data_IF_987305067385
#
_entry.id   IF_987305067385
#
_cell.length_a   1.000
_cell.length_b   1.000
_cell.length_c   1.000
_cell.angle_alpha   90.00
_cell.angle_beta   90.00
_cell.angle_gamma   90.00
#
_symmetry.space_group_name_H-M   'P 1'
#
loop_
_entity.id
_entity.type
_entity.pdbx_description
1 polymer ?
#
# COMPACT_ATOMS: atom_id res chain seq x y z
N UNK A 1 9.18 -2.85 -3.17
CA UNK A 1 11.15 -3.29 -3.02
C UNK A 1 11.20 -4.45 -1.50
N UNK A 2 10.47 -4.18 -0.92
CA UNK A 2 10.58 -5.67 0.37
C UNK A 2 10.08 -6.80 -0.33
N UNK A 3 9.05 -7.27 -1.52
CA UNK A 3 9.11 -8.69 -1.70
C UNK A 3 10.39 -8.93 -2.08
N UNK A 4 11.22 -8.13 -3.15
CA UNK A 4 12.04 -8.40 -3.94
C UNK A 4 13.42 -8.72 -2.61
N UNK A 5 14.05 -7.81 -1.59
CA UNK A 5 15.02 -7.70 -0.55
C UNK A 5 14.38 -9.57 0.06
N UNK A 6 13.00 -9.48 0.42
CA UNK A 6 12.61 -10.70 1.20
C UNK A 6 12.16 -12.37 0.32
N UNK A 7 12.91 -11.63 -0.72
CA UNK A 7 12.23 -12.94 -2.10
C UNK A 7 12.49 -14.69 -1.45
N UNK A 8 13.79 -14.69 -0.94
CA UNK A 8 13.48 -16.34 -0.41
C UNK A 8 12.65 -16.71 0.71
N UNK A 9 12.79 -15.31 1.94
CA UNK A 9 11.98 -15.83 3.26
C UNK A 9 10.50 -15.60 2.49
N UNK A 10 10.04 -15.19 1.62
CA UNK A 10 8.82 -14.85 1.23
C UNK A 10 7.85 -16.46 0.26
N UNK A 11 8.97 -17.08 0.26
CA UNK A 11 8.70 -18.14 -1.08
C UNK A 11 7.63 -19.29 -0.38
N UNK A 12 7.27 -19.57 0.92
CA UNK A 12 6.51 -20.23 1.41
C UNK A 12 5.25 -19.14 1.50
N UNK A 13 4.88 -18.09 0.40
CA UNK A 13 3.53 -17.74 0.89
C UNK A 13 3.05 -17.00 -0.29
N UNK A 14 1.70 -17.01 -0.11
CA UNK A 14 0.59 -16.45 -1.37
C UNK A 14 0.70 -15.16 -1.16
N UNK A 15 1.02 -14.53 -0.07
CA UNK A 15 0.99 -12.93 -0.25
C UNK A 15 2.16 -12.69 1.08
N UNK A 16 2.67 -11.39 0.73
CA UNK A 16 3.98 -10.83 1.34
C UNK A 16 3.10 -9.06 1.51
N UNK A 17 3.18 -8.11 2.60
CA UNK A 17 2.84 -7.23 2.94
C UNK A 17 3.88 -6.15 3.93
N UNK A 18 3.29 -4.63 4.30
CA UNK A 18 3.74 -3.82 4.94
C UNK A 18 3.25 -3.30 6.05
N UNK A 19 3.43 -3.17 6.84
CA UNK A 19 2.42 -2.17 7.55
C UNK A 19 3.35 -1.09 8.50
N UNK A 20 2.46 0.06 8.96
CA UNK A 20 3.19 0.80 9.78
C UNK A 20 2.89 0.00 11.18
N UNK A 21 4.29 0.47 12.23
CA UNK A 21 4.68 -0.23 13.21
C UNK A 21 3.47 0.66 14.62
N UNK A 22 2.59 1.12 14.36
CA UNK A 22 1.81 2.01 15.20
C UNK A 22 0.58 1.52 15.20
N UNK A 23 0.52 0.50 14.60
CA UNK A 23 -1.17 -0.11 14.42
C UNK A 23 -1.83 -0.88 15.19
N UNK A 24 -2.98 -1.01 15.31
CA UNK A 24 -3.99 -1.93 16.49
C UNK A 24 -4.66 -2.79 15.92
N UNK A 25 -4.49 -4.11 15.08
CA UNK A 25 -4.82 -4.68 14.61
C UNK A 25 -6.73 -5.26 14.96
N UNK A 26 -7.28 -4.94 14.72
CA UNK A 26 -8.90 -6.02 14.54
C UNK A 26 -8.87 -7.27 14.74
N UNK A 27 -10.36 -7.82 13.95
CA UNK A 27 -10.58 -8.86 13.06
C UNK A 27 -10.06 -8.65 11.59
N UNK A 28 -8.94 -8.59 11.19
CA UNK A 28 -8.60 -8.76 10.17
C UNK A 28 -9.20 -9.96 8.81
N UNK A 29 -9.34 -10.75 9.23
CA UNK A 29 -10.40 -11.95 8.57
C UNK A 29 -11.40 -11.85 8.36
N UNK A 30 -12.10 -10.64 8.77
CA UNK A 30 -13.29 -10.07 8.77
C UNK A 30 -13.83 -9.09 7.28
N UNK A 31 -12.39 -8.82 7.17
CA UNK A 31 -12.11 -7.51 6.37
C UNK A 31 -11.70 -8.16 5.11
N UNK A 32 -10.48 -9.45 5.76
CA UNK A 32 -9.75 -10.06 4.21
C UNK A 32 -10.01 -11.52 3.80
N UNK A 33 -11.30 -11.63 3.11
CA UNK A 33 -11.76 -12.53 2.52
C UNK A 33 -11.25 -13.67 1.23
N UNK A 34 -11.51 -14.85 1.47
CA UNK A 34 -10.67 -15.49 0.55
C UNK A 34 -11.06 -14.74 -0.81
N UNK A 35 -12.42 -14.50 -1.24
CA UNK A 35 -12.75 -13.63 -2.47
C UNK A 35 -11.98 -12.66 -2.76
N UNK A 36 -11.63 -11.91 -1.87
CA UNK A 36 -10.44 -10.75 -1.91
C UNK A 36 -9.53 -10.92 -2.17
N UNK A 37 -8.26 -12.22 -1.63
CA UNK A 37 -7.28 -12.79 -2.17
C UNK A 37 -6.98 -13.55 -3.11
N UNK A 38 -8.43 -14.08 -3.70
CA UNK A 38 -8.44 -14.54 -5.37
C UNK A 38 -8.66 -13.44 -6.69
N UNK A 39 -9.50 -12.56 -5.92
CA UNK A 39 -9.68 -11.46 -6.99
C UNK A 39 -8.24 -10.36 -7.24
N UNK A 40 -7.60 -10.14 -6.48
CA UNK A 40 -6.85 -8.85 -6.17
C UNK A 40 -5.78 -9.31 -6.03
N UNK A 41 -4.77 -8.56 -6.79
CA UNK A 41 -3.32 -8.44 -6.38
C UNK A 41 -2.67 -7.54 -5.21
N UNK A 42 -3.05 -6.88 -5.11
CA UNK A 42 -2.86 -5.64 -4.48
C UNK A 42 -3.83 -5.41 -2.87
N UNK A 43 -3.84 -5.44 -1.97
CA UNK A 43 -5.03 -5.24 -0.96
C UNK A 43 -5.14 -4.35 0.01
N UNK A 44 -5.20 -3.12 0.43
CA UNK A 44 -5.15 -2.06 1.10
C UNK A 44 -4.47 -1.06 0.37
N UNK A 45 -4.75 0.44 0.98
CA UNK A 45 -4.60 1.80 0.10
C UNK A 45 -3.91 2.44 1.38
N UNK A 46 -2.52 3.75 0.90
CA UNK A 46 -3.04 4.33 1.70
C UNK A 46 -1.51 4.39 2.92
N UNK A 47 -0.78 3.26 2.40
CA UNK A 47 0.21 2.78 3.36
C UNK A 47 0.40 1.88 4.78
N UNK A 48 -0.90 2.37 5.46
CA UNK A 48 -1.11 1.96 6.83
C UNK A 48 -1.08 -0.13 6.89
N UNK A 49 -1.54 -0.47 5.95
CA UNK A 49 -1.39 -2.29 5.40
C UNK A 49 -1.72 -2.30 4.38
N UNK A 50 -0.30 -3.00 3.63
CA UNK A 50 -0.19 -2.97 2.13
C UNK A 50 0.03 -4.75 2.17
N UNK A 51 -0.71 -5.17 1.31
CA UNK A 51 -0.72 -6.84 0.94
C UNK A 51 -0.72 -6.90 -0.30
N UNK A 52 0.80 -7.85 -0.84
CA UNK A 52 0.74 -8.17 -2.38
C UNK A 52 0.65 -9.15 -2.69
N UNK A 53 0.11 -9.57 -3.68
CA UNK A 53 0.35 -10.97 -4.30
C UNK A 53 2.11 -11.29 -4.22
N UNK A 54 2.29 -12.73 -4.02
CA UNK A 54 3.78 -13.33 -3.91
C UNK A 54 4.05 -13.77 -5.35
N UNK A 55 3.95 -12.80 -6.76
CA UNK A 55 4.71 -13.03 -7.46
C UNK A 55 5.13 -12.27 -8.25
N UNK A 56 6.33 -12.46 -9.44
CA UNK A 56 7.49 -12.03 -9.74
C UNK A 56 6.99 -10.43 -10.35
N UNK A 57 5.54 -9.81 -10.92
CA UNK A 57 4.79 -8.64 -11.17
C UNK A 57 4.95 -7.78 -10.06
N UNK A 58 4.54 -8.51 -8.97
CA UNK A 58 4.09 -7.46 -7.84
C UNK A 58 5.25 -7.20 -6.75
N UNK A 59 5.86 -8.59 -6.76
CA UNK A 59 7.68 -8.03 -6.16
C UNK A 59 8.80 -7.09 -6.80
N UNK A 60 8.37 -6.80 -8.40
CA UNK A 60 9.03 -5.84 -8.98
C UNK A 60 8.16 -4.64 -9.47
N UNK A 61 6.96 -4.39 -9.24
CA UNK A 61 6.12 -3.23 -9.81
C UNK A 61 6.80 -2.05 -8.91
N UNK A 62 7.46 -1.57 -7.80
CA UNK A 62 8.12 -0.78 -7.55
C UNK A 62 8.96 0.20 -8.80
N UNK A 63 9.49 -0.73 -9.68
CA UNK A 63 10.03 -0.26 -10.06
C UNK A 63 9.66 0.70 -11.43
N UNK A 64 8.45 0.15 -11.70
CA UNK A 64 7.91 0.71 -13.08
C UNK A 64 6.61 2.13 -12.35
N UNK A 65 5.98 1.43 -11.13
CA UNK A 65 5.62 2.80 -9.93
C UNK A 65 6.61 3.94 -10.01
N UNK A 66 8.34 3.69 -9.55
CA UNK A 66 9.02 4.81 -9.29
C UNK A 66 9.22 5.44 -10.61
N UNK A 67 9.80 5.02 -11.63
CA UNK A 67 9.57 5.41 -13.31
C UNK A 67 8.12 6.40 -13.38
N UNK A 68 7.27 6.10 -13.17
CA UNK A 68 6.00 6.42 -13.36
C UNK A 68 6.15 7.71 -12.15
N UNK A 69 6.42 8.14 -11.43
CA UNK A 69 6.50 8.60 -10.23
C UNK A 69 7.19 9.93 -10.59
N UNK A 70 8.55 9.33 -11.44
CA UNK A 70 9.92 10.67 -11.67
C UNK A 70 8.60 11.43 -13.08
N UNK A 71 8.21 10.27 -13.61
CA UNK A 71 7.36 11.15 -15.01
C UNK A 71 6.78 12.43 -14.70
N UNK A 72 5.51 12.06 -13.66
CA UNK A 72 4.74 13.13 -12.99
C UNK A 72 5.15 14.00 -11.68
N UNK A 73 5.83 14.18 -11.01
CA UNK A 73 6.76 14.57 -10.02
C UNK A 73 8.28 15.67 -10.50
N UNK A 74 8.56 14.84 -11.39
CA UNK A 74 9.90 15.56 -11.88
C UNK A 74 11.06 14.47 -11.09
N UNK A 75 10.85 13.83 -10.07
CA UNK A 75 11.70 13.29 -8.91
C UNK A 75 12.26 12.08 -9.00
N UNK A 76 13.33 11.41 -9.00
CA UNK A 76 13.56 10.60 -8.75
C UNK A 76 13.95 9.81 -6.96
N UNK A 77 12.92 9.41 -7.04
CA UNK A 77 12.64 9.26 -5.36
C UNK A 77 14.05 8.40 -4.80
N UNK A 78 14.79 7.70 -5.59
CA UNK A 78 16.05 6.33 -5.20
C UNK A 78 17.27 8.09 -5.12
N UNK A 79 17.19 8.95 -5.25
CA UNK A 79 18.33 9.71 -5.70
C UNK A 79 18.03 11.15 -4.96
N UNK A 80 16.86 11.38 -4.60
CA UNK A 80 16.47 12.50 -3.38
C UNK A 80 16.78 12.12 -2.37
N UNK A 81 17.30 12.64 -1.67
CA UNK A 81 17.24 12.05 0.03
C UNK A 81 17.60 13.63 0.60
N UNK A 82 16.76 14.79 0.08
CA UNK A 82 16.33 15.35 1.37
C UNK A 82 15.11 15.26 2.08
N UNK A 83 13.92 14.91 1.26
CA UNK A 83 13.21 14.70 2.23
C UNK A 83 12.40 13.08 2.22
N UNK A 84 11.39 12.72 3.50
CA UNK A 84 10.01 11.58 2.64
C UNK A 84 9.02 12.06 1.43
N UNK A 85 9.29 10.37 1.09
CA UNK A 85 8.45 10.55 0.38
C UNK A 85 7.27 9.48 0.41
N UNK A 86 6.30 9.75 0.55
CA UNK A 86 4.99 8.42 0.36
C UNK A 86 4.80 7.79 -0.52
N UNK A 87 5.77 7.10 -0.89
CA UNK A 87 5.84 6.50 -2.70
C UNK A 87 5.19 4.73 -2.33
N UNK A 88 4.65 4.23 -1.28
CA UNK A 88 3.97 3.34 -0.95
C UNK A 88 2.45 3.60 -0.70
N UNK A 89 2.45 5.19 -1.01
CA UNK A 89 0.75 5.19 -0.86
C UNK A 89 0.69 5.97 -2.26
N UNK A 90 -0.95 6.69 -2.00
CA UNK A 90 -1.33 7.46 -2.86
C UNK A 90 -0.38 8.57 -4.01
N UNK A 91 0.37 9.13 -3.55
CA UNK A 91 1.33 9.85 -4.64
C UNK A 91 2.02 8.94 -5.83
N UNK A 92 2.60 7.72 -5.08
CA UNK A 92 3.31 6.59 -5.28
C UNK A 92 2.32 5.31 -6.45
N UNK A 93 2.50 4.06 -5.43
CA UNK A 93 2.54 2.45 -5.80
C UNK A 93 0.88 2.94 -6.01
N UNK A 94 0.23 3.29 -4.98
CA UNK A 94 -1.32 3.29 -4.74
C UNK A 94 -1.74 4.14 -6.19
N UNK A 95 -0.95 5.30 -7.01
CA UNK A 95 -2.12 5.89 -7.99
C UNK A 95 -1.52 5.24 -9.28
N UNK A 96 -0.28 4.46 -9.14
CA UNK A 96 0.25 3.80 -10.42
C UNK A 96 -0.87 2.17 -10.89
N UNK A 97 -0.65 1.57 -9.96
CA UNK A 97 -2.36 0.54 -9.82
C UNK A 97 -3.55 1.82 -10.64
N UNK A 98 -3.84 2.83 -9.96
CA UNK A 98 -4.99 3.23 -10.84
C UNK A 98 -4.93 3.63 -12.44
N UNK A 99 -3.54 4.58 -12.62
CA UNK A 99 -3.58 4.74 -14.12
C UNK A 99 -3.11 3.58 -14.71
N UNK A 100 -2.99 2.59 -14.09
CA UNK A 100 -3.00 1.34 -14.71
C UNK A 100 -4.01 0.34 -15.10
N UNK A 101 -4.76 1.18 -14.53
CA UNK A 101 -6.17 -0.13 -14.46
C UNK A 101 -5.76 -1.25 -13.73
N UNK A 102 -5.18 -1.34 -12.82
CA UNK A 102 -4.52 -2.62 -12.18
C UNK A 102 -5.60 -3.28 -11.29
N UNK A 103 -5.94 -4.48 -10.83
CA UNK A 103 -7.22 -4.56 -10.10
C UNK A 103 -6.27 -4.28 -8.28
N UNK A 104 -6.28 -3.77 -7.04
CA UNK A 104 -6.39 -3.22 -6.12
C UNK A 104 -7.57 -3.21 -5.38
N UNK A 105 -7.92 -3.72 -4.22
CA UNK A 105 -8.75 -3.50 -3.17
C UNK A 105 -8.64 -2.73 -2.10
N UNK A 106 -9.50 -1.17 -1.73
CA UNK A 106 -8.85 -0.54 -1.06
C UNK A 106 -10.50 -0.25 0.09
N UNK A 107 -10.75 -1.29 0.47
CA UNK A 107 -11.75 -0.64 1.51
C UNK A 107 -11.28 0.04 2.85
N UNK A 108 -11.87 1.52 3.38
CA UNK A 108 -11.82 1.92 4.73
C UNK A 108 -11.96 0.86 5.73
N UNK A 109 -10.91 0.66 6.24
CA UNK A 109 -11.09 -0.26 7.44
C UNK A 109 -10.41 -0.15 8.54
N UNK A 110 -10.09 1.54 8.75
CA UNK A 110 -9.06 1.51 10.01
C UNK A 110 -9.83 3.23 10.13
N UNK A 111 -9.36 3.47 11.44
CA UNK A 111 -9.70 5.34 12.32
C UNK A 111 -8.76 5.20 12.79
N UNK A 112 -8.71 6.57 12.94
CA UNK A 112 -7.46 7.73 13.46
C UNK A 112 -7.49 7.70 14.77
N UNK A 113 -6.68 7.85 15.57
CA UNK A 113 -7.08 8.27 17.14
C UNK A 113 -6.09 9.51 17.47
N UNK A 114 -7.06 10.19 17.82
CA UNK A 114 -7.08 12.24 17.75
C UNK A 114 -7.23 12.12 19.64
N UNK A 115 -5.89 12.64 20.27
CA UNK A 115 -5.95 12.49 21.61
C UNK A 115 -6.80 13.73 21.82
N UNK A 116 -7.24 14.44 21.48
CA UNK A 116 -7.93 16.02 21.91
C UNK A 116 -9.24 15.53 21.45
N UNK A 117 -9.84 14.61 20.99
CA UNK A 117 -10.80 14.49 20.61
C UNK A 117 -11.77 13.41 21.71
N UNK A 118 -10.81 12.77 22.41
CA UNK A 118 -11.22 11.92 23.43
C UNK A 118 -11.79 10.59 22.39
N UNK A 119 -11.45 9.70 21.09
CA UNK A 119 -11.63 8.97 20.88
C UNK A 119 -10.90 8.37 19.40
N UNK A 120 -11.56 7.33 19.23
CA UNK A 120 -11.62 7.03 17.05
C UNK A 120 -12.18 8.16 16.74
N UNK A 121 -12.18 8.33 15.40
CA UNK A 121 -13.07 8.93 14.57
C UNK A 121 -12.41 8.32 13.70
N UNK A 122 -13.37 7.92 12.18
CA UNK A 122 -12.98 7.73 11.38
C UNK A 122 -11.98 8.67 10.62
N UNK A 123 -11.38 7.89 9.93
CA UNK A 123 -10.44 9.35 9.21
C UNK A 123 -10.85 9.64 7.75
N UNK A 124 -11.41 11.11 7.75
CA UNK A 124 -11.95 11.68 6.54
C UNK A 124 -11.31 12.00 5.51
N UNK A 125 -10.26 11.19 5.34
CA UNK A 125 -9.44 11.39 4.25
C UNK A 125 -9.51 11.30 2.97
N UNK A 126 -11.28 11.14 2.38
CA UNK A 126 -12.12 11.23 1.19
C UNK A 126 -11.13 12.06 0.32
N UNK A 127 -10.65 13.39 0.66
CA UNK A 127 -9.98 13.91 -0.20
C UNK A 127 -8.90 13.85 -1.39
N UNK A 128 -8.40 13.47 -1.59
CA UNK A 128 -6.84 12.48 -1.77
C UNK A 128 -7.49 12.01 -3.04
N UNK A 129 -8.50 11.33 -3.70
CA UNK A 129 -8.84 10.96 -4.69
C UNK A 129 -9.60 11.98 -5.01
N UNK A 130 -9.09 13.04 -5.84
CA UNK A 130 -9.50 13.58 -7.11
C UNK A 130 -8.16 14.26 -7.94
#
# INVERSE_FOLDING_TARGET
MYGKIFEEELKPYDFWGFCDCDLVFGNLRKFFTDDIFEKYGKIGIYGHLTLMRNDEFHRMVWKDAAEAFKGYLGVDIFKEGSRAWSFDEVPGIDRYFDEQGLPQYGERIFESYQPDKKGFIPDDRKNYAK
#
